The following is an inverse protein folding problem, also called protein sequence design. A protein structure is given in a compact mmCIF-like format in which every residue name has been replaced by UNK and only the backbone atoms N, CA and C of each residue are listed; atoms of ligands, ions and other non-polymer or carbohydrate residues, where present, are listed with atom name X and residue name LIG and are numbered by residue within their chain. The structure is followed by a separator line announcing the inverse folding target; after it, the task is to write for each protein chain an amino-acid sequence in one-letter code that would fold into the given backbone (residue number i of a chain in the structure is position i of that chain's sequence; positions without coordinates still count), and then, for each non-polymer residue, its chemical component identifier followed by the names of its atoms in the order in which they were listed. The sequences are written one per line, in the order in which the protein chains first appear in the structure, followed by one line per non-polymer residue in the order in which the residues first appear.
data_IF_533923271420
#
_entry.id   IF_533923271420
#
_cell.length_a   1.000
_cell.length_b   1.000
_cell.length_c   1.000
_cell.angle_alpha   90.00
_cell.angle_beta   90.00
_cell.angle_gamma   90.00
#
_symmetry.space_group_name_H-M   'P 1'
#
loop_
_entity.id
_entity.type
_entity.pdbx_description
1 polymer ?
#
# COMPACT_ATOMS: atom_id res chain seq x y z
N UNK A 1 20.40 -13.23 -16.51
CA UNK A 1 19.00 -13.83 -15.81
C UNK A 1 19.29 -14.53 -15.20
N UNK A 2 20.45 -14.92 -13.99
CA UNK A 2 20.54 -15.77 -13.35
C UNK A 2 19.69 -16.12 -12.19
N UNK A 3 19.21 -17.52 -12.41
CA UNK A 3 18.41 -17.95 -11.48
C UNK A 3 18.85 -18.25 -9.85
N UNK A 4 19.11 -16.99 -9.03
CA UNK A 4 19.71 -17.37 -7.69
C UNK A 4 17.62 -17.12 -6.53
N UNK A 5 17.57 -18.82 -6.93
CA UNK A 5 16.72 -19.69 -5.69
C UNK A 5 16.94 -21.03 -6.16
N UNK A 6 18.32 -20.92 -5.97
CA UNK A 6 19.08 -22.74 -5.22
C UNK A 6 17.48 -23.24 -4.92
N UNK A 7 16.67 -23.83 -5.35
CA UNK A 7 15.34 -24.45 -4.29
C UNK A 7 16.59 -25.70 -4.09
N UNK A 8 16.99 -25.98 -2.60
CA UNK A 8 18.06 -27.23 -2.49
C UNK A 8 17.07 -28.42 -1.97
N UNK A 9 16.75 -29.27 -2.88
CA UNK A 9 15.98 -30.47 -2.44
C UNK A 9 17.08 -30.98 -1.98
N UNK A 10 17.35 -31.01 0.04
CA UNK A 10 18.50 -31.89 0.28
C UNK A 10 18.91 -31.71 1.99
N UNK A 11 19.56 -32.40 2.50
CA UNK A 11 20.20 -32.08 3.76
C UNK A 11 21.39 -30.68 3.82
N UNK A 12 20.88 -30.28 4.52
CA UNK A 12 22.47 -29.22 5.06
C UNK A 12 23.21 -29.51 5.71
N UNK A 13 24.57 -29.75 4.80
CA UNK A 13 26.04 -29.79 5.14
C UNK A 13 26.69 -28.57 5.57
N UNK A 14 28.00 -28.78 6.35
CA UNK A 14 28.76 -28.16 7.05
C UNK A 14 29.72 -27.12 5.31
N UNK A 15 30.05 -28.45 4.78
CA UNK A 15 30.98 -28.28 3.48
C UNK A 15 30.08 -27.56 2.54
N UNK A 16 28.96 -27.29 2.22
CA UNK A 16 28.34 -26.89 1.41
C UNK A 16 27.94 -25.43 1.62
N UNK A 17 27.36 -25.58 2.83
CA UNK A 17 27.26 -24.17 3.60
C UNK A 17 28.77 -23.29 3.46
N UNK A 18 29.69 -23.99 3.61
CA UNK A 18 30.73 -23.24 3.53
C UNK A 18 31.30 -22.86 2.07
N UNK A 19 30.89 -23.68 0.71
CA UNK A 19 30.87 -23.36 -0.96
C UNK A 19 30.09 -21.91 -1.06
N UNK A 20 28.45 -22.00 -0.28
CA UNK A 20 27.70 -21.01 -0.12
C UNK A 20 28.30 -19.93 0.04
N UNK A 21 28.92 -19.85 1.12
CA UNK A 21 29.56 -18.62 1.57
C UNK A 21 30.74 -18.09 1.51
N UNK A 22 31.54 -19.16 0.54
CA UNK A 22 32.82 -18.31 -0.73
C UNK A 22 32.09 -17.95 -1.77
N UNK A 23 30.67 -18.54 -2.15
CA UNK A 23 30.71 -18.03 -3.37
C UNK A 23 29.22 -16.63 -3.38
N UNK A 24 28.57 -16.42 -1.69
CA UNK A 24 28.16 -15.19 -1.78
C UNK A 24 28.96 -13.94 -1.64
N UNK A 25 30.10 -13.96 -0.54
CA UNK A 25 31.34 -13.01 -0.91
C UNK A 25 32.23 -12.65 -2.21
N UNK A 26 32.45 -13.95 -2.90
CA UNK A 26 33.28 -13.64 -3.81
C UNK A 26 32.30 -12.34 -4.96
N UNK A 27 30.90 -12.09 -5.07
CA UNK A 27 30.46 -11.25 -6.04
C UNK A 27 30.37 -10.19 -5.30
N UNK A 28 30.83 -9.14 -5.58
CA UNK A 28 30.47 -7.59 -5.35
C UNK A 28 28.91 -7.23 -5.02
N UNK A 29 28.52 -7.53 -6.07
CA UNK A 29 26.74 -7.44 -5.88
C UNK A 29 26.00 -7.54 -4.81
N UNK A 30 26.26 -9.29 -4.27
CA UNK A 30 26.03 -9.38 -2.66
C UNK A 30 26.11 -8.65 -1.74
N UNK A 31 27.30 -8.21 -1.70
CA UNK A 31 27.49 -7.18 -0.53
C UNK A 31 27.19 -6.66 -0.98
N UNK A 32 26.70 -5.81 -1.72
CA UNK A 32 25.70 -4.55 -2.01
C UNK A 32 24.60 -4.55 -1.48
N UNK A 33 23.84 -5.76 -2.30
CA UNK A 33 22.33 -6.04 -1.83
C UNK A 33 22.54 -6.34 -0.38
N UNK A 34 23.67 -7.49 0.80
CA UNK A 34 23.59 -7.13 2.03
C UNK A 34 23.81 -5.59 2.85
N UNK A 35 24.86 -4.94 2.20
CA UNK A 35 24.83 -3.91 2.75
C UNK A 35 23.66 -2.94 2.95
N UNK A 36 22.49 -2.77 1.60
CA UNK A 36 21.54 -2.01 1.19
C UNK A 36 20.24 -3.16 2.25
N UNK A 37 20.04 -3.52 2.26
CA UNK A 37 19.07 -4.63 3.25
C UNK A 37 19.21 -4.70 4.80
N UNK A 38 20.99 -4.16 5.02
CA UNK A 38 21.19 -4.12 6.63
C UNK A 38 20.51 -2.45 6.49
N UNK A 39 20.63 -1.82 5.87
CA UNK A 39 19.89 -0.23 6.54
C UNK A 39 18.72 -0.15 6.46
N UNK A 40 18.16 -0.57 5.20
CA UNK A 40 16.60 -0.36 4.87
C UNK A 40 16.19 -1.71 4.54
N UNK A 41 14.38 -1.51 4.57
CA UNK A 41 13.56 -2.59 4.10
C UNK A 41 13.83 -3.73 2.88
N UNK A 42 14.06 -4.89 3.18
CA UNK A 42 14.69 -5.39 2.18
C UNK A 42 13.33 -5.84 0.90
N UNK A 43 11.80 -5.14 1.06
CA UNK A 43 10.64 -5.31 -0.10
C UNK A 43 10.97 -3.74 -0.46
N UNK A 44 11.51 -2.81 0.05
CA UNK A 44 12.04 -1.62 -0.45
C UNK A 44 12.90 -1.70 -1.57
N UNK A 45 14.17 -2.03 -0.83
CA UNK A 45 15.10 -2.34 -1.67
C UNK A 45 15.02 -2.95 -2.84
N UNK A 46 14.33 -4.14 -2.78
CA UNK A 46 13.77 -5.14 -3.71
C UNK A 46 12.42 -4.62 -4.96
N UNK A 47 12.00 -3.08 -4.81
CA UNK A 47 11.04 -3.09 -5.23
C UNK A 47 11.85 -2.28 -6.39
N UNK A 48 11.40 -2.23 -7.71
CA UNK A 48 11.75 -1.68 -9.39
C UNK A 48 11.34 -0.61 -9.21
N UNK A 49 12.01 1.22 -9.08
CA UNK A 49 11.25 2.35 -8.93
C UNK A 49 11.00 2.62 -9.77
N UNK A 50 10.84 2.17 -11.30
CA UNK A 50 10.06 2.10 -12.89
C UNK A 50 8.67 1.74 -12.04
N UNK A 51 8.17 0.47 -11.41
CA UNK A 51 7.44 -0.13 -11.01
C UNK A 51 6.41 0.51 -9.81
N UNK A 52 7.23 1.54 -9.05
CA UNK A 52 6.95 2.41 -8.04
C UNK A 52 6.42 3.79 -8.83
N UNK A 53 6.88 4.31 -9.37
CA UNK A 53 7.01 5.57 -9.98
C UNK A 53 5.27 5.79 -11.08
N UNK A 54 4.97 4.61 -12.24
CA UNK A 54 3.69 3.93 -12.51
C UNK A 54 2.72 3.41 -11.76
N UNK A 55 2.95 2.87 -10.41
CA UNK A 55 2.02 2.99 -9.45
C UNK A 55 1.56 4.21 -8.75
N UNK A 56 2.61 4.79 -8.33
CA UNK A 56 2.45 6.35 -7.42
C UNK A 56 1.51 6.82 -7.70
N UNK A 57 1.00 7.28 -9.18
CA UNK A 57 0.55 8.05 -10.01
C UNK A 57 -1.25 8.08 -10.09
N UNK A 58 -1.47 6.70 -9.75
CA UNK A 58 -2.50 6.09 -9.76
C UNK A 58 -3.47 6.41 -8.52
N UNK A 59 -2.73 5.84 -7.47
CA UNK A 59 -3.00 5.74 -5.91
C UNK A 59 -2.64 6.87 -5.06
N UNK A 60 -2.41 7.89 -5.58
CA UNK A 60 -2.58 9.55 -5.24
C UNK A 60 -3.48 10.18 -5.74
N UNK A 61 -4.39 9.45 -6.29
CA UNK A 61 -5.96 9.66 -6.63
C UNK A 61 -6.49 9.64 -5.12
N UNK A 62 -6.14 10.69 -4.12
CA UNK A 62 -7.26 10.65 -2.73
C UNK A 62 -8.23 9.94 -2.58
N UNK A 63 -8.38 9.06 -1.14
CA UNK A 63 -9.03 8.20 -0.73
C UNK A 63 -10.15 9.05 -0.61
N UNK A 64 -11.42 8.44 -1.89
CA UNK A 64 -12.27 8.79 -1.37
C UNK A 64 -13.25 9.34 -0.29
N UNK A 65 -13.04 8.89 0.71
CA UNK A 65 -13.96 8.40 1.60
C UNK A 65 -13.14 9.17 3.05
N UNK A 66 -12.28 10.50 2.96
CA UNK A 66 -11.40 10.80 4.15
C UNK A 66 -12.55 11.63 4.70
N UNK A 67 -12.13 12.06 6.17
CA UNK A 67 -13.06 12.20 6.94
C UNK A 67 -12.79 14.11 7.26
N UNK A 68 -11.37 14.22 6.47
CA UNK A 68 -10.87 15.86 6.47
C UNK A 68 -11.33 16.36 4.98
N UNK A 69 -11.89 17.74 5.49
CA UNK A 69 -12.00 18.43 4.16
C UNK A 69 -12.02 20.23 4.19
N UNK A 70 -11.96 20.49 3.82
CA UNK A 70 -11.72 22.17 3.44
C UNK A 70 -13.04 23.74 4.56
N UNK A 71 -12.97 24.39 4.87
CA UNK A 71 -13.78 24.99 5.96
C UNK A 71 -14.98 25.45 4.53
N UNK A 72 -14.87 25.59 3.11
CA UNK A 72 -15.87 26.04 2.15
C UNK A 72 -16.70 24.87 1.77
N UNK A 73 -16.48 23.52 2.12
CA UNK A 73 -17.00 21.93 2.14
C UNK A 73 -18.36 22.40 3.66
N UNK A 74 -17.37 22.62 4.69
CA UNK A 74 -18.18 23.11 5.68
C UNK A 74 -19.45 23.96 5.54
N UNK A 75 -19.28 25.27 4.78
CA UNK A 75 -20.32 25.94 4.81
C UNK A 75 -21.37 25.74 3.40
N UNK A 76 -20.63 24.90 2.65
CA UNK A 76 -21.79 24.16 1.99
C UNK A 76 -22.74 23.18 2.23
N UNK A 77 -22.12 22.45 2.86
CA UNK A 77 -22.93 21.33 4.17
C UNK A 77 -24.27 21.91 5.19
N UNK A 78 -23.67 23.14 5.59
CA UNK A 78 -24.62 23.82 6.30
C UNK A 78 -25.90 25.11 5.47
N UNK A 79 -25.44 25.53 4.11
CA UNK A 79 -26.17 25.91 3.39
C UNK A 79 -27.47 25.02 2.84
N UNK A 80 -27.02 23.66 2.38
CA UNK A 80 -27.62 22.79 2.22
C UNK A 80 -28.36 21.97 3.39
N UNK A 81 -28.13 21.78 4.23
CA UNK A 81 -28.77 21.03 5.18
C UNK A 81 -29.03 21.72 6.91
N UNK A 82 -28.55 22.48 6.75
CA UNK A 82 -28.66 23.43 8.17
C UNK A 82 -27.62 22.71 9.31
N UNK A 83 -28.85 23.05 10.68
CA UNK A 83 -27.57 22.51 11.49
C UNK A 83 -28.40 22.47 13.07
N UNK A 84 -27.91 21.04 13.45
CA UNK A 84 -29.17 20.41 14.77
C UNK A 84 -28.17 20.58 16.20
N UNK A 85 -28.76 20.61 17.03
CA UNK A 85 -27.96 20.89 18.08
C UNK A 85 -27.65 18.95 19.26
N UNK A 86 -26.52 18.81 19.28
CA UNK A 86 -26.25 17.31 19.64
C UNK A 86 -26.60 17.08 20.45
N UNK A 87 -27.61 17.25 21.62
CA UNK A 87 -28.73 16.89 22.15
C UNK A 87 -29.51 15.90 21.54
N UNK A 88 -29.92 16.54 20.26
CA UNK A 88 -30.74 15.48 19.13
C UNK A 88 -30.41 14.91 18.34
N UNK A 89 -28.83 14.67 18.34
CA UNK A 89 -28.32 13.45 17.40
C UNK A 89 -27.17 13.40 18.17
N UNK A 90 -27.23 12.24 18.92
CA UNK A 90 -25.93 11.91 19.99
C UNK A 90 -25.17 10.86 18.89
N UNK A 91 -23.51 10.96 19.10
CA UNK A 91 -22.49 10.26 17.93
C UNK A 91 -23.02 8.58 18.62
N UNK A 92 -22.76 7.89 17.59
CA UNK A 92 -22.62 6.74 17.51
C UNK A 92 -21.18 6.13 16.96
N UNK A 93 -21.20 4.41 17.48
CA UNK A 93 -19.16 4.05 17.28
C UNK A 93 -19.07 4.60 15.84
N UNK A 94 -19.84 4.37 15.36
CA UNK A 94 -19.05 5.03 13.20
C UNK A 94 -18.29 6.34 13.29
N UNK A 95 -19.11 7.50 14.09
CA UNK A 95 -18.25 8.47 14.13
C UNK A 95 -17.24 8.73 15.03
N UNK A 96 -16.87 7.65 16.12
CA UNK A 96 -15.61 7.43 16.71
C UNK A 96 -14.70 6.94 16.16
N UNK A 97 -14.99 5.47 15.48
CA UNK A 97 -13.79 4.57 14.71
C UNK A 97 -14.55 4.63 13.15
N UNK A 98 -14.80 5.61 12.75
CA UNK A 98 -14.54 5.74 10.93
C UNK A 98 -13.61 5.25 10.00
N UNK A 99 -12.41 4.26 11.05
CA UNK A 99 -11.62 3.30 9.88
C UNK A 99 -12.28 2.40 9.18
N UNK A 100 -13.24 1.84 9.79
CA UNK A 100 -13.65 0.46 9.30
C UNK A 100 -14.90 0.43 8.20
N UNK A 101 -15.59 1.55 8.67
CA UNK A 101 -16.90 2.31 7.39
C UNK A 101 -15.89 2.71 6.30
N UNK A 102 -15.24 3.46 6.87
CA UNK A 102 -14.22 4.18 5.09
C UNK A 102 -13.41 3.01 3.86
N UNK A 103 -12.76 1.66 5.26
CA UNK A 103 -12.35 1.13 4.19
C UNK A 103 -13.49 -0.18 3.50
N UNK A 104 -14.97 -0.24 3.84
CA UNK A 104 -15.84 -0.84 3.14
C UNK A 104 -16.42 0.01 2.28
N UNK A 105 -16.52 1.48 2.53
CA UNK A 105 -17.19 2.89 1.01
C UNK A 105 -16.05 2.71 -0.13
N UNK A 106 -14.29 2.45 0.81
CA UNK A 106 -13.70 2.37 -0.28
C UNK A 106 -13.76 1.45 -1.12
N UNK A 107 -13.75 0.02 -0.67
CA UNK A 107 -13.80 -0.75 -1.94
C UNK A 107 -15.11 -0.75 -2.61
N UNK A 108 -16.19 -0.53 -2.21
CA UNK A 108 -17.41 0.15 -2.89
C UNK A 108 -16.81 1.03 -4.09
N UNK A 109 -17.08 1.84 -3.52
CA UNK A 109 -16.69 2.99 -4.78
C UNK A 109 -15.57 2.42 -5.62
N UNK A 110 -14.49 1.79 -5.57
CA UNK A 110 -13.34 1.55 -6.52
C UNK A 110 -14.39 0.35 -7.41
N UNK A 111 -14.54 -0.74 -6.88
CA UNK A 111 -15.23 -1.75 -7.59
C UNK A 111 -16.62 -0.11 -8.49
N UNK A 112 -17.44 0.15 -8.49
CA UNK A 112 -18.53 1.31 -9.13
C UNK A 112 -17.31 1.59 -10.12
N UNK A 113 -16.05 2.38 -9.62
CA UNK A 113 -15.46 3.19 -10.40
C UNK A 113 -14.71 1.96 -11.39
N UNK A 114 -14.33 1.34 -11.23
CA UNK A 114 -13.70 0.25 -12.11
C UNK A 114 -15.07 -0.44 -13.27
N UNK A 115 -16.22 -0.67 -12.72
CA UNK A 115 -17.26 -1.06 -13.56
C UNK A 115 -17.52 0.07 -14.47
N UNK A 116 -17.88 1.05 -13.97
CA UNK A 116 -18.08 2.75 -15.04
C UNK A 116 -17.38 2.88 -16.21
N UNK A 117 -15.63 2.71 -15.83
CA UNK A 117 -14.87 2.82 -16.85
C UNK A 117 -15.18 1.30 -17.93
N UNK A 118 -15.06 0.25 -17.34
CA UNK A 118 -14.88 -1.20 -18.28
C UNK A 118 -16.85 -0.83 -19.20
N UNK A 119 -17.83 -0.24 -18.92
CA UNK A 119 -18.56 -0.18 -19.59
C UNK A 119 -18.58 1.00 -20.28
N UNK A 120 -17.75 2.44 -19.94
CA UNK A 120 -18.10 3.49 -21.18
C UNK A 120 -16.71 3.80 -21.80
N UNK A 121 -16.10 2.28 -21.79
CA UNK A 121 -14.99 1.81 -22.89
C UNK A 121 -14.85 0.79 -23.66
N UNK A 122 -16.27 0.73 -24.06
CA UNK A 122 -16.59 -0.45 -25.00
C UNK A 122 -17.79 0.25 -25.97
#
# INVERSE_FOLDING_TARGET
MNKVCLFFKGALNKDLLEKFRKSFYTEEKNILAQNVCSRGDPFEVSLSRKALEETQHVFNHKDPAQDGGQWDMILNLIKKHGLIPKKNFPETFSCEASLKMNQLLRSKVIFYAFFYVYFNSI
#
